data_IF_704262210478
#
_entry.id   IF_704262210478
#
_cell.length_a   1.000
_cell.length_b   1.000
_cell.length_c   1.000
_cell.angle_alpha   90.00
_cell.angle_beta   90.00
_cell.angle_gamma   90.00
#
_symmetry.space_group_name_H-M   'P 1'
#
loop_
_entity.id
_entity.type
_entity.pdbx_description
1 polymer ?
#
# COMPACT_ATOMS: atom_id res chain seq x y z
N UNK A 1 7.29 -9.82 18.07
CA UNK A 1 6.84 -9.95 16.91
C UNK A 1 7.75 -10.85 15.57
N UNK A 2 9.11 -10.73 15.24
CA UNK A 2 9.35 -11.93 14.82
C UNK A 2 9.29 -13.26 14.94
N UNK A 3 9.47 -13.41 16.48
CA UNK A 3 8.98 -15.13 16.97
C UNK A 3 7.87 -15.38 16.45
N UNK A 4 6.70 -14.64 16.40
CA UNK A 4 5.35 -14.68 15.99
C UNK A 4 5.28 -14.88 14.51
N UNK A 5 6.26 -14.48 13.67
CA UNK A 5 5.73 -14.06 12.31
C UNK A 5 6.78 -15.89 11.90
N UNK A 6 7.97 -16.05 12.88
CA UNK A 6 8.52 -17.65 12.49
C UNK A 6 7.37 -18.68 13.19
N UNK A 7 6.38 -18.61 13.82
CA UNK A 7 5.43 -19.52 14.26
C UNK A 7 4.40 -19.41 13.02
N UNK A 8 4.03 -18.14 12.53
CA UNK A 8 3.03 -18.23 11.68
C UNK A 8 3.54 -18.92 10.66
N UNK A 9 4.79 -18.66 10.02
CA UNK A 9 5.22 -18.97 8.78
C UNK A 9 5.16 -20.71 8.86
N UNK A 10 5.79 -21.45 10.35
CA UNK A 10 5.91 -22.82 10.23
C UNK A 10 4.82 -23.55 10.47
N UNK A 11 3.27 -22.92 10.36
CA UNK A 11 1.68 -23.37 10.78
C UNK A 11 1.31 -23.09 9.38
N UNK A 12 2.05 -22.64 7.82
CA UNK A 12 1.11 -21.99 6.67
C UNK A 12 0.62 -21.16 6.91
N UNK A 13 0.59 -20.23 8.25
CA UNK A 13 -0.73 -19.04 8.08
C UNK A 13 0.62 -17.42 7.61
N UNK A 14 1.18 -17.68 6.75
CA UNK A 14 1.83 -16.37 5.83
C UNK A 14 1.18 -16.26 3.96
N UNK A 15 0.95 -14.58 4.31
CA UNK A 15 0.83 -13.74 2.70
C UNK A 15 -0.95 -14.98 2.40
N UNK A 16 -1.93 -14.72 3.30
CA UNK A 16 -2.77 -15.92 3.14
C UNK A 16 -3.99 -15.00 2.02
N UNK A 17 -3.72 -14.22 1.80
CA UNK A 17 -4.88 -12.72 0.76
C UNK A 17 -4.73 -12.83 -0.64
N UNK A 18 -3.15 -13.58 -1.21
CA UNK A 18 -3.03 -14.00 -2.23
C UNK A 18 -3.69 -15.10 -2.86
N UNK A 19 -4.93 -15.36 -4.02
CA UNK A 19 -5.15 -16.50 -4.26
C UNK A 19 -4.60 -16.84 -5.19
N UNK A 20 -3.88 -18.34 -5.25
CA UNK A 20 -3.74 -19.03 -6.28
C UNK A 20 -4.55 -19.50 -7.36
N UNK A 21 -5.75 -19.45 -7.41
CA UNK A 21 -6.27 -19.08 -8.97
C UNK A 21 -6.11 -17.53 -9.21
N UNK A 22 -5.21 -16.95 -9.15
CA UNK A 22 -5.12 -15.57 -9.82
C UNK A 22 -3.62 -15.46 -9.43
N UNK A 23 -3.27 -15.76 -8.88
CA UNK A 23 -1.24 -15.54 -8.60
C UNK A 23 -0.61 -17.36 -8.08
N UNK A 24 -0.71 -17.50 -9.34
CA UNK A 24 -0.50 -19.03 -9.55
C UNK A 24 1.32 -19.91 -8.44
N UNK A 25 2.13 -18.46 -8.95
CA UNK A 25 3.81 -18.66 -8.23
C UNK A 25 4.05 -18.20 -7.00
N UNK A 26 2.71 -17.09 -6.41
CA UNK A 26 2.77 -16.64 -5.10
C UNK A 26 1.73 -16.74 -4.14
N UNK A 27 0.59 -17.45 -5.01
CA UNK A 27 -0.70 -17.27 -3.82
C UNK A 27 -0.62 -18.59 -3.09
N UNK A 28 -1.85 -18.67 -2.05
CA UNK A 28 -1.89 -19.26 -1.46
C UNK A 28 -3.37 -19.90 -1.70
N UNK A 29 -3.79 -21.60 -1.23
CA UNK A 29 -4.53 -22.54 -1.89
C UNK A 29 -6.40 -21.84 -1.00
N UNK A 30 -6.31 -20.67 -0.96
CA UNK A 30 -7.56 -20.04 -0.75
C UNK A 30 -8.18 -19.14 -1.51
N UNK A 31 -9.32 -19.33 -1.20
CA UNK A 31 -10.07 -18.15 -2.06
C UNK A 31 -10.20 -16.60 -1.63
N UNK A 32 -10.32 -15.83 -1.97
CA UNK A 32 -11.03 -14.73 -1.11
C UNK A 32 -11.88 -14.82 -0.39
N UNK A 33 -13.38 -15.78 -0.27
CA UNK A 33 -13.74 -15.84 0.40
C UNK A 33 -13.31 -16.37 1.98
N UNK A 34 -12.68 -17.47 1.63
CA UNK A 34 -11.83 -18.27 2.46
C UNK A 34 -10.84 -17.10 3.45
N UNK A 35 -10.16 -16.29 2.83
CA UNK A 35 -9.12 -15.63 2.98
C UNK A 35 -9.93 -14.72 4.04
N UNK A 36 -11.19 -14.10 3.60
CA UNK A 36 -12.28 -12.83 4.50
C UNK A 36 -12.69 -13.82 5.82
N UNK A 37 -12.57 -14.74 5.50
CA UNK A 37 -12.88 -15.87 7.23
C UNK A 37 -11.75 -15.90 8.34
N UNK A 38 -10.63 -15.93 7.44
CA UNK A 38 -9.38 -15.72 8.32
C UNK A 38 -9.01 -14.27 8.57
N UNK A 39 -9.54 -13.20 7.57
CA UNK A 39 -9.19 -11.97 8.42
C UNK A 39 -10.19 -11.42 9.30
N UNK A 40 -11.64 -12.08 9.44
CA UNK A 40 -12.17 -12.12 10.74
C UNK A 40 -11.19 -12.41 11.88
N UNK A 41 -10.84 -13.35 11.89
CA UNK A 41 -10.09 -14.24 12.90
C UNK A 41 -9.10 -13.46 13.50
N UNK A 42 -8.32 -12.93 12.45
CA UNK A 42 -7.24 -12.45 12.35
C UNK A 42 -7.08 -10.79 13.07
N UNK A 43 -8.49 -10.12 12.82
CA UNK A 43 -9.32 -9.03 13.29
C UNK A 43 -9.46 -9.21 14.80
N UNK A 44 -9.53 -10.44 15.27
CA UNK A 44 -10.24 -10.35 17.19
C UNK A 44 -9.03 -9.65 17.61
N UNK A 45 -7.32 -10.27 17.24
CA UNK A 45 -6.00 -9.74 17.62
C UNK A 45 -5.88 -8.63 16.59
N UNK A 46 -6.44 -7.64 16.52
CA UNK A 46 -5.94 -6.67 14.91
C UNK A 46 -4.36 -5.80 14.83
N UNK A 47 -3.83 -5.50 16.35
CA UNK A 47 -2.72 -4.80 16.42
C UNK A 47 -1.55 -6.22 16.28
N UNK A 48 -1.62 -7.32 15.88
CA UNK A 48 -0.93 -8.43 16.27
C UNK A 48 -1.05 -9.51 15.42
N UNK A 49 -2.27 -9.87 15.28
CA UNK A 49 -2.58 -11.11 14.26
C UNK A 49 -2.14 -10.73 12.64
N UNK A 50 -2.15 -10.22 11.82
CA UNK A 50 -2.04 -9.64 10.30
C UNK A 50 -0.81 -9.28 10.65
N UNK A 51 -0.10 -8.40 11.48
CA UNK A 51 1.63 -8.44 11.02
C UNK A 51 1.87 -9.65 11.66
N UNK A 52 1.43 -10.55 12.21
CA UNK A 52 2.63 -11.99 12.48
C UNK A 52 1.86 -12.70 11.16
N UNK A 53 1.17 -13.26 10.31
CA UNK A 53 0.97 -13.37 9.38
C UNK A 53 1.38 -12.81 7.92
N UNK A 54 1.80 -11.85 8.07
CA UNK A 54 2.41 -10.83 6.88
C UNK A 54 1.00 -10.15 5.82
N UNK A 55 -0.04 -10.15 7.00
CA UNK A 55 -1.41 -10.49 5.97
C UNK A 55 -1.93 -8.40 6.70
N UNK A 56 -1.03 -7.62 7.02
CA UNK A 56 -1.78 -6.02 8.04
C UNK A 56 -1.55 -5.37 6.71
N UNK A 57 -2.44 -4.52 6.44
CA UNK A 57 -2.68 -3.33 5.77
C UNK A 57 -1.42 -2.27 6.04
N UNK A 58 -1.07 -1.82 5.53
CA UNK A 58 -1.35 -1.69 4.01
C UNK A 58 -0.11 -2.43 2.99
N UNK A 59 0.25 -3.06 3.62
CA UNK A 59 0.97 -4.30 2.53
C UNK A 59 0.31 -4.94 1.53
N UNK A 60 -0.53 -5.59 2.19
CA UNK A 60 -1.08 -6.87 1.32
C UNK A 60 -1.57 -6.23 0.20
N UNK A 61 -2.38 -4.75 0.16
CA UNK A 61 -2.73 -4.16 -1.21
C UNK A 61 -1.56 -3.42 -2.11
N UNK A 62 -0.66 -3.20 -1.16
CA UNK A 62 0.70 -2.90 -1.83
C UNK A 62 1.51 -3.78 -2.64
N UNK A 63 1.35 -4.96 -1.85
CA UNK A 63 2.08 -6.48 -2.21
C UNK A 63 1.11 -6.68 -3.68
N UNK A 64 -0.20 -7.14 -3.52
CA UNK A 64 -1.28 -7.12 -4.39
C UNK A 64 -0.97 -6.63 -5.68
N UNK A 65 -0.36 -5.30 -5.52
CA UNK A 65 -0.87 -4.27 -6.95
C UNK A 65 0.95 -4.78 -7.86
N UNK A 66 1.91 -4.79 -6.71
CA UNK A 66 3.06 -5.61 -7.17
C UNK A 66 3.14 -6.67 -7.59
N UNK A 67 2.65 -7.55 -7.27
CA UNK A 67 2.10 -8.84 -7.66
C UNK A 67 1.30 -8.73 -9.19
N UNK A 68 0.36 -8.05 -9.66
CA UNK A 68 -0.34 -7.68 -10.04
C UNK A 68 0.26 -6.99 -12.08
N UNK A 69 0.74 -5.64 -11.13
CA UNK A 69 1.27 -5.35 -12.37
C UNK A 69 2.66 -4.70 -12.43
N UNK A 70 3.59 -4.83 -11.26
CA UNK A 70 5.03 -4.65 -11.24
C UNK A 70 5.33 -5.35 -12.08
N UNK A 71 6.51 -4.86 -12.77
CA UNK A 71 7.76 -5.54 -13.70
C UNK A 71 8.48 -6.68 -12.95
N UNK A 72 9.43 -7.45 -13.82
CA UNK A 72 10.04 -8.55 -12.68
C UNK A 72 11.19 -7.64 -11.71
N UNK A 73 11.64 -6.76 -12.32
CA UNK A 73 12.92 -6.03 -11.33
C UNK A 73 11.82 -5.77 -10.37
N UNK A 74 10.59 -4.77 -10.97
CA UNK A 74 10.04 -4.31 -9.27
C UNK A 74 9.35 -5.54 -8.54
N UNK A 75 9.11 -6.63 -8.78
CA UNK A 75 8.94 -8.06 -8.50
C UNK A 75 9.83 -8.34 -7.36
N UNK A 76 11.07 -8.35 -7.65
CA UNK A 76 12.42 -8.98 -7.53
C UNK A 76 12.75 -7.71 -6.46
N UNK A 77 12.97 -6.59 -6.52
CA UNK A 77 13.59 -5.66 -5.58
C UNK A 77 12.21 -5.25 -4.69
N UNK A 78 11.19 -4.87 -4.75
CA UNK A 78 9.87 -4.79 -3.79
C UNK A 78 8.83 -5.44 -3.41
N UNK A 79 8.86 -6.17 -4.00
CA UNK A 79 7.43 -7.01 -4.11
C UNK A 79 8.26 -8.31 -2.92
N UNK A 80 9.39 -8.97 -3.28
CA UNK A 80 9.88 -9.89 -2.86
C UNK A 80 10.35 -9.85 -0.88
N UNK A 81 11.06 -9.03 -0.84
CA UNK A 81 11.21 -8.45 0.73
C UNK A 81 10.25 -8.28 1.41
N UNK A 82 8.72 -7.37 0.42
CA UNK A 82 7.50 -7.80 1.51
C UNK A 82 6.84 -8.61 1.92
N UNK A 83 6.66 -9.62 0.35
CA UNK A 83 6.39 -11.17 1.08
C UNK A 83 6.77 -12.02 1.89
N UNK A 84 8.34 -11.43 1.93
CA UNK A 84 8.91 -11.95 2.78
C UNK A 84 9.30 -11.44 4.37
N UNK A 85 8.22 -10.24 4.36
CA UNK A 85 7.83 -9.33 5.55
C UNK A 85 9.33 -8.71 6.58
N UNK A 86 10.57 -8.60 5.36
CA UNK A 86 11.51 -7.93 5.50
C UNK A 86 11.46 -6.47 5.94
N UNK A 87 10.79 -6.05 4.98
CA UNK A 87 10.17 -4.55 4.77
C UNK A 87 9.19 -4.20 4.83
N UNK A 88 7.89 -3.37 5.04
CA UNK A 88 6.91 -2.28 5.47
C UNK A 88 6.84 -1.33 3.62
N UNK A 89 5.39 -1.15 3.59
CA UNK A 89 5.65 -0.08 2.54
C UNK A 89 4.20 0.81 2.88
N UNK A 90 3.95 1.80 2.25
CA UNK A 90 2.55 2.80 2.28
C UNK A 90 2.63 2.82 1.02
N UNK A 91 0.68 3.40 1.41
CA UNK A 91 -0.03 3.68 0.16
C UNK A 91 -0.38 5.04 -0.02
N UNK A 92 -0.26 5.94 -0.67
CA UNK A 92 0.06 7.50 -0.73
C UNK A 92 -0.74 8.24 -1.57
N UNK A 93 -2.21 8.27 -1.45
CA UNK A 93 -3.35 8.55 -1.80
C UNK A 93 -4.19 10.01 -1.69
N UNK A 94 -4.54 10.04 -0.07
CA UNK A 94 -5.17 10.48 0.22
C UNK A 94 -4.44 11.90 0.09
N UNK A 95 -4.89 13.07 -0.05
CA UNK A 95 -4.82 14.53 -0.03
C UNK A 95 -5.64 15.60 1.06
N UNK A 96 -4.66 16.76 1.73
CA UNK A 96 -5.43 17.70 2.30
C UNK A 96 -6.39 18.60 2.30
N UNK A 97 -5.81 18.92 0.95
CA UNK A 97 -6.50 20.08 0.03
C UNK A 97 -8.46 19.57 -0.39
N UNK A 98 -8.40 18.57 -1.07
CA UNK A 98 -9.15 18.32 -1.42
C UNK A 98 -9.97 16.89 -1.13
N UNK A 99 -11.38 16.19 -1.42
CA UNK A 99 -12.04 15.84 -1.45
C UNK A 99 -11.42 14.05 -2.20
N UNK A 100 -10.27 13.53 -1.76
CA UNK A 100 -9.89 12.36 -1.92
C UNK A 100 -10.80 11.15 -2.08
N UNK A 101 -11.44 10.97 -1.30
CA UNK A 101 -12.89 9.92 -1.91
C UNK A 101 -12.84 9.56 -2.63
N UNK A 102 -12.80 10.74 -4.12
CA UNK A 102 -12.55 10.31 -5.58
C UNK A 102 -11.12 10.55 -5.85
N UNK A 103 -10.37 9.80 -6.60
CA UNK A 103 -9.40 9.80 -6.94
C UNK A 103 -9.16 10.74 -8.00
N UNK A 104 -9.95 11.36 -8.49
CA UNK A 104 -10.35 12.63 -9.88
C UNK A 104 -9.75 13.48 -9.12
N UNK A 105 -10.19 13.82 -7.98
CA UNK A 105 -9.74 15.61 -7.31
C UNK A 105 -8.13 15.25 -6.91
N UNK A 106 -7.29 14.33 -6.52
CA UNK A 106 -5.95 14.53 -6.15
C UNK A 106 -5.41 15.13 -7.33
N UNK A 107 -3.98 16.15 -6.21
CA UNK A 107 -3.48 17.14 -7.48
C UNK A 107 -1.93 16.83 -7.06
N UNK A 108 -1.22 16.47 -6.47
CA UNK A 108 -0.03 15.55 -6.56
C UNK A 108 0.29 15.20 -7.99
N UNK A 109 1.29 16.04 -8.37
CA UNK A 109 1.88 16.22 -9.84
C UNK A 109 2.65 15.03 -10.16
N UNK A 110 2.85 14.55 -10.71
CA UNK A 110 3.71 13.19 -12.06
C UNK A 110 3.89 13.90 -12.56
N UNK A 111 5.71 13.99 -12.98
CA UNK A 111 5.98 14.60 -14.50
C UNK A 111 7.55 14.01 -14.92
N UNK A 112 7.24 13.72 -16.25
CA UNK A 112 8.73 12.94 -16.91
C UNK A 112 9.14 13.90 -17.21
N UNK A 113 10.47 14.23 -16.44
CA UNK A 113 11.72 15.06 -17.05
C UNK A 113 12.53 13.73 -18.09
N UNK A 114 12.13 14.57 -18.83
CA UNK A 114 12.28 13.86 -20.23
C UNK A 114 14.52 13.97 -20.56
N UNK A 115 15.01 14.94 -19.72
CA UNK A 115 16.02 15.44 -20.28
C UNK A 115 16.84 14.54 -19.30
N UNK A 116 16.56 14.09 -18.04
CA UNK A 116 16.70 13.67 -17.15
C UNK A 116 16.46 12.16 -17.14
N UNK A 117 15.66 11.51 -17.64
CA UNK A 117 14.82 10.27 -17.82
C UNK A 117 14.50 10.09 -16.56
N UNK A 118 13.71 11.03 -15.72
CA UNK A 118 13.12 10.78 -14.17
C UNK A 118 11.94 10.93 -14.32
N UNK A 119 11.29 10.38 -13.37
CA UNK A 119 9.80 11.20 -12.58
C UNK A 119 10.09 12.41 -11.62
N UNK A 120 9.51 13.29 -11.63
CA UNK A 120 9.40 14.45 -10.46
C UNK A 120 8.02 14.14 -9.58
N UNK A 121 8.05 14.19 -8.47
CA UNK A 121 6.62 14.02 -7.41
C UNK A 121 6.69 15.05 -6.93
N UNK A 122 6.01 16.10 -7.30
CA UNK A 122 5.60 17.10 -6.48
C UNK A 122 4.12 16.64 -5.28
N UNK A 123 3.98 17.15 -3.90
CA UNK A 123 2.40 16.97 -3.57
C UNK A 123 3.14 16.88 -2.04
N UNK A 124 1.56 16.91 -1.17
CA UNK A 124 1.24 16.91 0.27
C UNK A 124 0.45 15.58 0.50
N UNK A 125 0.64 14.25 0.76
CA UNK A 125 -0.27 13.45 0.69
C UNK A 125 -0.67 13.65 2.34
N UNK A 126 -1.56 12.86 3.51
CA UNK A 126 -2.45 12.82 4.51
C UNK A 126 -2.57 11.21 4.71
N UNK A 127 -2.36 11.09 6.19
CA UNK A 127 -3.32 9.61 6.70
C UNK A 127 -2.49 8.71 5.72
N UNK A 128 -0.93 9.11 5.87
CA UNK A 128 -0.04 7.88 5.24
C UNK A 128 0.17 6.64 6.46
N UNK A 129 -0.44 5.65 6.32
CA UNK A 129 -0.49 4.49 7.61
C UNK A 129 1.19 3.73 7.07
N UNK A 130 1.51 3.52 8.36
CA UNK A 130 3.51 2.64 8.33
C UNK A 130 4.21 3.97 7.74
N UNK A 131 4.51 5.11 7.21
CA UNK A 131 5.23 5.90 6.99
C UNK A 131 6.24 6.41 7.63
N UNK A 132 5.83 6.29 9.00
CA UNK A 132 6.69 6.26 10.22
C UNK A 132 7.21 5.06 10.58
N UNK A 133 6.87 4.12 10.39
CA UNK A 133 8.08 2.67 10.51
C UNK A 133 9.19 2.30 9.94
N UNK A 134 10.61 2.35 10.70
CA UNK A 134 11.73 2.57 10.40
C UNK A 134 11.84 1.21 8.87
N UNK A 135 10.87 0.18 9.01
CA UNK A 135 11.02 -0.75 7.73
C UNK A 135 10.41 -0.26 6.78
N UNK A 136 9.76 0.72 6.68
CA UNK A 136 9.42 1.32 5.66
C UNK A 136 10.36 1.41 4.08
N UNK A 137 10.23 0.80 3.36
CA UNK A 137 10.93 0.83 2.34
C UNK A 137 10.69 1.52 1.33
N UNK A 138 8.83 1.71 0.92
CA UNK A 138 8.92 2.27 0.00
C UNK A 138 7.55 2.98 0.11
N UNK A 139 7.04 3.84 -0.73
CA UNK A 139 5.40 4.31 -0.78
C UNK A 139 5.21 4.29 -2.33
N UNK A 140 4.24 3.88 -2.17
CA UNK A 140 3.17 3.67 -3.61
C UNK A 140 2.55 4.95 -4.08
N UNK A 141 2.89 5.68 -4.61
CA UNK A 141 2.51 7.30 -4.34
C UNK A 141 1.42 7.48 -5.86
N UNK A 142 0.42 7.69 -5.41
CA UNK A 142 -0.39 8.03 -6.57
C UNK A 142 -0.80 9.68 -6.98
N UNK A 143 -0.41 10.30 -7.99
CA UNK A 143 -0.88 11.41 -8.63
C UNK A 143 -1.42 11.60 -9.61
N UNK A 144 -1.21 12.92 -10.58
CA UNK A 144 -1.32 13.38 -11.63
C UNK A 144 -0.07 13.15 -12.98
N UNK A 145 -0.58 11.98 -13.56
CA UNK A 145 0.30 12.33 -14.39
C UNK A 145 0.20 12.55 -16.16
N UNK A 146 -1.17 12.49 -16.23
CA UNK A 146 -1.62 13.15 -17.38
C UNK A 146 -2.66 14.44 -17.52
N UNK A 147 -2.84 15.25 -17.39
CA UNK A 147 -3.79 16.22 -17.33
C UNK A 147 -5.01 16.93 -18.19
N UNK A 148 -4.26 16.06 -20.06
CA UNK A 148 -4.95 16.11 -20.70
C UNK A 148 -5.86 15.33 -20.84
N UNK A 149 -5.48 13.52 -20.60
CA UNK A 149 -6.55 12.65 -20.66
C UNK A 149 -7.99 12.74 -19.99
N UNK A 150 -8.71 11.86 -20.55
CA UNK A 150 -10.14 11.88 -19.79
C UNK A 150 -9.56 11.47 -17.58
N UNK A 151 -10.98 12.15 -17.35
CA UNK A 151 -10.71 12.57 -15.40
C UNK A 151 -9.98 11.28 -15.42
N UNK A 152 -10.60 9.76 -15.46
CA UNK A 152 -9.92 8.84 -14.77
C UNK A 152 -8.88 7.94 -15.60
N UNK A 153 -8.15 8.46 -16.17
CA UNK A 153 -6.93 8.34 -17.40
C UNK A 153 -5.89 9.43 -16.66
N UNK A 154 -6.24 10.20 -16.14
CA UNK A 154 -4.50 11.41 -15.68
C UNK A 154 -4.01 10.75 -14.36
N UNK A 155 -4.09 9.41 -13.76
CA UNK A 155 -3.38 9.55 -12.60
C UNK A 155 -2.37 7.95 -13.05
N UNK A 156 -1.31 8.09 -12.13
CA UNK A 156 -0.25 7.37 -12.08
C UNK A 156 0.21 7.02 -10.58
N UNK A 157 0.58 5.97 -10.74
CA UNK A 157 1.30 4.97 -9.37
C UNK A 157 2.55 5.08 -9.82
N UNK A 158 3.58 5.53 -8.70
CA UNK A 158 4.80 5.62 -8.83
C UNK A 158 5.38 5.36 -7.32
N UNK A 159 6.65 3.88 -7.68
CA UNK A 159 6.91 3.63 -6.50
C UNK A 159 8.22 4.58 -6.01
N UNK A 160 8.33 5.07 -4.99
CA UNK A 160 8.69 5.81 -4.83
C UNK A 160 9.86 5.19 -2.92
N UNK A 161 11.23 4.99 -3.31
CA UNK A 161 11.97 4.48 -2.05
C UNK A 161 11.70 6.14 -0.87
N UNK A 162 11.49 5.51 0.56
CA UNK A 162 11.17 6.36 1.29
C UNK A 162 12.33 7.22 2.00
N UNK A 163 13.15 6.54 1.28
CA UNK A 163 14.72 7.68 1.81
C UNK A 163 15.12 8.75 0.35
N UNK A 164 14.19 8.44 -0.69
CA UNK A 164 14.61 9.46 -1.52
C UNK A 164 14.44 11.09 -1.05
N UNK A 165 15.20 11.57 -2.02
CA UNK A 165 15.49 12.80 -1.37
C UNK A 165 14.14 13.48 -1.77
N UNK A 166 14.02 14.74 -0.60
CA UNK A 166 12.69 15.61 -1.16
C UNK A 166 11.71 14.53 -0.73
N UNK A 167 11.27 13.40 0.53
CA UNK A 167 10.61 12.31 1.13
C UNK A 167 10.26 13.71 2.21
N UNK A 168 9.56 14.20 2.89
CA UNK A 168 9.55 14.65 4.19
C UNK A 168 8.18 13.83 5.21
N UNK A 169 8.60 13.37 6.28
CA UNK A 169 7.57 12.94 7.39
C UNK A 169 7.54 14.01 8.22
N UNK A 170 6.16 15.22 7.67
CA UNK A 170 6.17 16.17 8.14
C UNK A 170 5.59 15.88 9.95
N UNK A 171 4.94 15.17 10.31
CA UNK A 171 4.18 14.70 11.49
C UNK A 171 3.29 13.51 12.02
N UNK A 172 3.54 12.61 12.73
CA UNK A 172 2.43 11.79 12.78
C UNK A 172 0.97 12.13 13.04
N UNK A 173 0.12 11.58 12.96
CA UNK A 173 -1.14 12.21 12.82
C UNK A 173 -1.96 11.55 14.28
N UNK A 174 -2.95 11.98 15.03
CA UNK A 174 -3.62 11.87 15.77
C UNK A 174 -5.19 10.71 15.17
N UNK A 175 -6.09 10.23 16.26
CA UNK A 175 -6.79 9.43 15.55
C UNK A 175 -7.84 9.18 17.26
N UNK A 176 -8.75 10.22 17.09
CA UNK A 176 -9.52 10.58 17.87
C UNK A 176 -8.59 11.25 19.45
N UNK A 177 -7.28 11.90 19.25
CA UNK A 177 -6.74 12.40 20.18
C UNK A 177 -5.73 11.76 20.45
N UNK A 178 -5.55 10.23 20.18
CA UNK A 178 -4.98 9.38 20.75
C UNK A 178 -4.16 9.20 19.31
N UNK A 179 -2.18 9.10 20.33
CA UNK A 179 -0.99 8.54 19.50
C UNK A 179 -1.67 7.03 18.43
N UNK A 180 -1.26 7.06 17.02
CA UNK A 180 -1.49 5.89 16.55
C UNK A 180 -0.60 5.04 16.54
N UNK A 181 0.57 5.12 17.48
CA UNK A 181 1.97 4.23 17.32
C UNK A 181 1.83 2.68 17.84
N UNK A 182 2.58 1.67 17.02
CA UNK A 182 3.61 2.17 16.80
C UNK A 182 3.81 2.67 14.68
N UNK A 183 2.72 1.92 14.35
CA UNK A 183 2.77 1.40 12.61
C UNK A 183 1.83 3.18 12.49
N UNK A 184 1.05 3.58 12.64
CA UNK A 184 0.54 5.27 12.70
C UNK A 184 0.41 6.09 11.18
N UNK A 185 -0.32 6.74 11.48
CA UNK A 185 -0.65 7.71 10.27
C UNK A 185 0.43 9.11 10.31
N UNK A 186 1.03 9.12 8.67
CA UNK A 186 1.69 10.35 8.71
C UNK A 186 1.26 11.46 7.52
N UNK A 187 1.51 12.89 7.82
CA UNK A 187 1.35 13.54 6.41
C UNK A 187 2.99 13.80 6.29
N UNK A 188 3.02 13.74 5.04
CA UNK A 188 4.09 13.27 4.15
C UNK A 188 4.38 14.80 2.98
N UNK A 189 5.44 15.20 2.86
CA UNK A 189 5.27 15.93 1.62
C UNK A 189 6.34 15.44 0.67
N UNK A 190 5.97 15.29 -0.56
CA UNK A 190 7.19 15.03 -1.60
C UNK A 190 7.29 16.51 -2.57
N UNK A 191 8.74 17.12 -2.41
CA UNK A 191 9.26 18.22 -2.48
C UNK A 191 10.38 17.93 -4.00
N UNK A 192 10.37 18.02 -5.21
CA UNK A 192 11.11 17.74 -5.84
C UNK A 192 11.52 16.45 -5.82
N UNK A 193 11.00 15.32 -5.60
CA UNK A 193 10.89 13.95 -5.54
C UNK A 193 11.34 13.27 -6.83
N UNK A 194 12.51 13.01 -6.98
CA UNK A 194 13.05 12.48 -8.18
C UNK A 194 13.58 11.17 -8.46
N UNK A 195 12.48 9.98 -9.14
CA UNK A 195 13.27 8.47 -8.81
C UNK A 195 13.06 8.12 -10.45
N UNK A 196 13.72 7.31 -11.00
CA UNK A 196 13.72 6.31 -12.30
C UNK A 196 12.60 6.37 -13.09
N UNK A 197 12.53 6.50 -14.38
CA UNK A 197 11.34 5.91 -15.02
C UNK A 197 10.72 4.27 -14.88
N UNK A 198 11.84 3.45 -14.76
CA UNK A 198 11.25 2.03 -14.39
C UNK A 198 10.88 2.05 -12.73
N UNK A 199 10.07 3.10 -12.03
CA UNK A 199 9.88 3.17 -10.88
C UNK A 199 7.95 3.64 -10.96
N UNK A 200 7.93 3.25 -12.02
CA UNK A 200 6.34 3.57 -12.61
C UNK A 200 5.40 2.32 -12.42
N UNK A 201 4.46 2.54 -11.67
CA UNK A 201 3.93 0.80 -11.84
C UNK A 201 3.12 1.02 -13.00
N UNK A 202 3.11 0.04 -13.78
CA UNK A 202 2.16 -0.52 -15.40
C UNK A 202 2.17 0.41 -16.07
N UNK A 203 1.43 2.06 -16.24
CA UNK A 203 1.47 2.35 -17.57
C UNK A 203 1.18 4.19 -16.80
N UNK A 204 1.63 4.96 -17.61
CA UNK A 204 1.45 6.47 -17.92
C UNK A 204 -0.04 6.71 -17.96
N UNK A 205 -0.80 7.31 -17.05
CA UNK A 205 -2.27 7.56 -17.31
C UNK A 205 -3.12 6.67 -17.04
N UNK A 206 -2.79 5.62 -16.95
CA UNK A 206 -3.87 4.44 -16.78
C UNK A 206 -4.82 3.47 -15.60
N UNK A 207 -4.20 4.55 -14.51
CA UNK A 207 -3.74 3.81 -12.92
C UNK A 207 -5.81 3.76 -12.99
N UNK A 208 -6.45 4.73 -12.69
CA UNK A 208 -7.83 5.10 -11.69
C UNK A 208 -8.53 3.38 -12.01
N UNK A 209 -8.43 3.10 -13.60
CA UNK A 209 -9.54 1.50 -13.80
C UNK A 209 -8.87 0.37 -12.69
N UNK A 210 -7.63 0.71 -12.53
CA UNK A 210 -6.85 -0.26 -11.87
C UNK A 210 -6.86 -0.17 -10.49
N UNK A 211 -6.91 0.82 -9.67
CA UNK A 211 -6.90 1.14 -8.77
C UNK A 211 -8.35 0.24 -8.21
N UNK A 212 -9.58 0.78 -8.95
CA UNK A 212 -10.78 -0.27 -8.58
C UNK A 212 -10.90 -1.27 -8.88
N UNK A 213 -9.99 -2.01 -9.45
CA UNK A 213 -10.28 -3.85 -9.86
C UNK A 213 -9.36 -4.14 -8.78
N UNK A 214 -8.12 -3.59 -8.18
CA UNK A 214 -7.26 -3.92 -7.24
C UNK A 214 -7.60 -3.71 -5.78
N UNK A 215 -7.88 -2.35 -5.39
CA UNK A 215 -8.45 -1.97 -4.41
C UNK A 215 -9.69 -1.95 -3.51
N UNK A 216 -10.53 -2.75 -4.55
CA UNK A 216 -12.00 -3.17 -4.27
C UNK A 216 -11.33 -4.44 -3.34
N UNK A 217 -10.76 -5.53 -3.46
CA UNK A 217 -10.53 -6.50 -3.34
C UNK A 217 -9.62 -6.41 -1.84
N UNK A 218 -8.59 -5.34 -1.94
CA UNK A 218 -8.19 -4.90 -0.33
C UNK A 218 -9.00 -4.48 0.55
N UNK A 219 -10.14 -3.63 0.34
CA UNK A 219 -10.92 -2.97 0.55
C UNK A 219 -11.92 -3.95 1.75
N UNK A 220 -12.31 -4.85 0.68
CA UNK A 220 -13.21 -5.93 1.24
C UNK A 220 -12.70 -6.92 2.29
N UNK A 221 -11.53 -6.49 2.14
CA UNK A 221 -10.30 -7.61 2.93
C UNK A 221 -10.20 -6.68 4.45
N UNK A 222 -10.07 -5.39 4.02
CA UNK A 222 -9.64 -4.57 5.43
C UNK A 222 -11.48 -4.37 6.16
N UNK A 223 -12.53 -4.71 5.50
CA UNK A 223 -13.16 -4.72 6.20
C UNK A 223 -13.88 -5.78 6.92
N UNK A 224 -13.69 -7.12 6.59
CA UNK A 224 -13.13 -8.09 6.93
C UNK A 224 -12.60 -8.38 8.54
N UNK A 225 -11.39 -7.30 8.22
CA UNK A 225 -10.59 -7.37 10.12
C UNK A 225 -11.36 -6.65 10.55
N UNK A 226 -12.28 -5.76 10.32
CA UNK A 226 -12.65 -4.92 10.98
C UNK A 226 -14.32 -5.52 11.99
N UNK A 227 -14.70 -6.52 10.71
CA UNK A 227 -15.83 -7.21 11.93
C UNK A 227 -15.52 -8.20 12.49
N UNK A 228 -13.99 -8.59 12.51
CA UNK A 228 -13.79 -9.60 13.46
C UNK A 228 -13.13 -8.58 15.01
N UNK A 229 -12.88 -7.32 14.85
CA UNK A 229 -12.80 -6.19 15.78
C UNK A 229 -14.18 -5.99 17.05
N UNK A 230 -15.13 -6.19 15.82
CA UNK A 230 -16.70 -5.88 16.37
C UNK A 230 -16.93 -7.07 17.55
N UNK A 231 -16.96 -8.20 16.74
CA UNK A 231 -17.19 -9.55 17.41
C UNK A 231 -16.33 -10.02 18.63
N UNK A 232 -15.06 -9.41 18.59
CA UNK A 232 -14.21 -9.86 19.71
C UNK A 232 -14.71 -8.83 20.94
N UNK A 233 -15.41 -7.65 20.69
CA UNK A 233 -15.70 -7.06 21.96
C UNK A 233 -16.77 -7.38 22.69
N UNK A 234 -17.38 -8.18 21.75
CA UNK A 234 -19.03 -9.04 22.46
C UNK A 234 -18.79 -10.24 22.94
N UNK A 235 -17.94 -10.75 23.37
CA UNK A 235 -17.54 -12.03 24.34
C UNK A 235 -17.28 -11.32 25.34
#
# INVERSE_FOLDING_TARGET
MEDLKSKARSQGLWNLFLSKAHYPELGVPLTNLEYAVMAEVMGHAIRIAPESMNCSAPDTGNMEVLARYGTKEQKEKWLKPLMNGQTRSSFAMTEPAVASSDATNIQTSIVFDRKNQQIVINGRKWWISGAGDPRNAIHLVMGKSDTSAPKHSQQSIVIVPSDTPGVKLIRPMQVFGYDDAPEGHFEVLYEDVRVPIENLVYDWGKDLKLFNLGWDRAESIIACDRLGLQNARSL
#
